data_IF_026055884427
#
_entry.id   IF_026055884427
#
_cell.length_a   1.000
_cell.length_b   1.000
_cell.length_c   1.000
_cell.angle_alpha   90.00
_cell.angle_beta   90.00
_cell.angle_gamma   90.00
#
_symmetry.space_group_name_H-M   'P 1'
#
loop_
_entity.id
_entity.type
_entity.pdbx_description
1 polymer ?
#
# COMPACT_ATOMS: atom_id res chain seq x y z
N UNK A 1 -22.07 25.89 -18.92
CA UNK A 1 -21.36 25.28 -19.78
C UNK A 1 -20.69 24.87 -19.00
N UNK A 2 -20.22 23.82 -18.48
CA UNK A 2 -19.17 23.24 -17.69
C UNK A 2 -18.05 23.36 -18.37
N UNK A 3 -16.53 23.64 -17.67
CA UNK A 3 -15.41 23.04 -18.97
C UNK A 3 -14.91 22.22 -18.41
N UNK A 4 -14.61 21.26 -19.08
CA UNK A 4 -13.70 19.65 -18.92
C UNK A 4 -12.26 20.33 -18.12
N UNK A 5 -12.43 19.66 -16.99
CA UNK A 5 -11.00 19.60 -16.18
C UNK A 5 -10.45 18.86 -16.03
N UNK A 6 -9.45 18.08 -14.90
CA UNK A 6 -8.82 16.66 -14.57
C UNK A 6 -8.95 16.81 -12.93
N UNK A 7 -9.40 15.58 -12.77
CA UNK A 7 -9.68 15.08 -12.15
C UNK A 7 -9.10 13.94 -11.40
N UNK A 8 -7.84 13.52 -10.66
CA UNK A 8 -7.01 12.80 -10.66
C UNK A 8 -6.22 12.79 -9.48
N UNK A 9 -5.69 11.52 -8.86
CA UNK A 9 -5.26 11.50 -7.57
C UNK A 9 -3.95 9.76 -7.52
N UNK A 10 -3.07 10.14 -7.75
CA UNK A 10 -2.36 8.97 -7.35
C UNK A 10 -1.66 8.96 -6.48
N UNK A 11 -1.54 7.84 -5.81
CA UNK A 11 -0.87 6.98 -4.23
C UNK A 11 -0.07 5.87 -4.40
N UNK A 12 0.84 6.32 -3.95
CA UNK A 12 1.97 5.06 -3.66
C UNK A 12 1.95 4.79 -2.09
N UNK A 13 1.13 3.91 -1.44
CA UNK A 13 1.49 3.90 0.14
C UNK A 13 0.68 2.63 0.31
N UNK A 14 1.03 2.44 1.76
CA UNK A 14 0.80 1.27 2.65
C UNK A 14 -0.56 0.85 3.20
N UNK A 15 -1.33 0.04 3.22
CA UNK A 15 -2.60 -0.16 3.97
C UNK A 15 -2.29 0.10 5.54
N UNK A 16 -3.60 0.54 6.26
CA UNK A 16 -3.18 1.06 7.63
C UNK A 16 -4.21 -0.32 7.75
N UNK A 17 -5.28 -1.34 7.32
CA UNK A 17 -5.54 -2.34 7.83
C UNK A 17 -5.51 -2.97 6.64
N UNK A 18 -6.84 -4.48 7.06
CA UNK A 18 -6.94 -4.88 5.67
C UNK A 18 -8.44 -4.67 5.21
N UNK A 19 -8.56 -4.93 3.79
CA UNK A 19 -9.53 -4.16 3.22
C UNK A 19 -11.14 -4.38 3.74
N UNK A 20 -12.13 -3.41 4.04
CA UNK A 20 -13.17 -3.74 4.23
C UNK A 20 -13.90 -4.13 2.93
N UNK A 21 -14.63 -5.14 2.60
CA UNK A 21 -15.28 -5.79 1.58
C UNK A 21 -16.67 -6.02 2.02
N UNK A 22 -17.59 -5.32 0.80
CA UNK A 22 -18.98 -5.51 0.96
C UNK A 22 -19.63 -5.77 -0.55
N UNK A 23 -20.63 -6.05 -0.20
CA UNK A 23 -21.38 -6.91 -1.49
C UNK A 23 -22.62 -5.36 -1.69
N UNK A 24 -22.73 -4.51 -2.69
CA UNK A 24 -24.16 -4.29 -2.96
C UNK A 24 -25.39 -5.16 -3.04
N UNK A 25 -26.46 -4.59 -2.99
CA UNK A 25 -27.42 -5.80 -3.72
C UNK A 25 -27.52 -5.79 -5.11
N UNK A 26 -27.24 -4.90 -6.33
CA UNK A 26 -26.91 -5.30 -7.66
C UNK A 26 -25.89 -5.71 -7.52
N UNK A 27 -25.29 -6.65 -6.66
CA UNK A 27 -24.43 -7.88 -7.43
C UNK A 27 -22.81 -7.37 -7.12
N UNK A 28 -22.34 -5.90 -6.98
CA UNK A 28 -21.41 -5.32 -7.19
C UNK A 28 -20.12 -5.19 -5.89
N UNK A 29 -19.24 -5.51 -5.49
CA UNK A 29 -18.43 -5.37 -4.75
C UNK A 29 -18.00 -4.23 -4.36
N UNK A 30 -17.63 -3.64 -3.52
CA UNK A 30 -17.11 -2.41 -2.71
C UNK A 30 -15.90 -2.50 -1.86
N UNK A 31 -14.88 -2.04 -1.94
CA UNK A 31 -13.59 -2.05 -0.96
C UNK A 31 -13.36 -0.75 -0.05
N UNK A 32 -13.04 -1.14 0.90
CA UNK A 32 -12.63 0.27 1.38
C UNK A 32 -11.39 0.28 1.89
N UNK A 33 -10.17 0.88 1.65
CA UNK A 33 -8.79 1.02 2.18
C UNK A 33 -8.75 1.75 2.51
N UNK A 34 -7.73 1.63 3.60
CA UNK A 34 -6.86 3.31 4.45
C UNK A 34 -5.42 3.09 3.99
N UNK A 35 -5.35 3.69 3.00
CA UNK A 35 -4.07 3.82 2.41
C UNK A 35 -2.78 5.56 3.38
N UNK A 36 -1.86 5.36 3.80
CA UNK A 36 -0.85 6.05 4.54
C UNK A 36 0.49 6.24 3.53
N UNK A 37 0.36 7.49 3.18
CA UNK A 37 1.59 8.27 2.62
C UNK A 37 2.43 8.85 3.53
N UNK A 38 3.89 8.49 3.79
CA UNK A 38 4.65 9.33 4.80
C UNK A 38 5.98 10.17 4.07
N UNK A 39 5.95 11.22 4.61
CA UNK A 39 6.80 11.89 4.12
C UNK A 39 8.03 12.24 5.12
N UNK A 40 9.12 11.98 5.19
CA UNK A 40 10.04 12.34 6.25
C UNK A 40 11.56 12.97 5.76
N UNK A 41 11.48 13.89 6.72
CA UNK A 41 12.60 15.12 6.80
C UNK A 41 13.42 15.03 7.53
N UNK A 42 14.83 16.05 7.41
CA UNK A 42 15.50 16.44 8.69
C UNK A 42 15.02 18.01 8.93
N UNK A 43 14.59 18.30 10.08
CA UNK A 43 14.44 19.48 10.71
C UNK A 43 15.67 20.42 10.51
N UNK A 44 15.50 21.62 10.00
CA UNK A 44 16.98 22.24 10.06
C UNK A 44 17.43 22.92 10.92
N UNK A 45 16.22 23.14 12.05
CA UNK A 45 16.25 23.87 13.10
C UNK A 45 16.99 22.86 14.62
N UNK A 46 16.46 21.81 14.65
CA UNK A 46 16.83 20.76 15.49
C UNK A 46 18.04 19.48 15.04
N UNK A 47 17.40 19.33 14.10
CA UNK A 47 18.68 18.47 13.23
C UNK A 47 17.64 16.60 13.41
N UNK A 48 16.70 17.08 14.10
CA UNK A 48 15.90 15.42 13.92
C UNK A 48 15.50 15.36 12.60
N UNK A 49 15.34 13.95 12.83
CA UNK A 49 14.16 13.64 11.67
C UNK A 49 12.81 13.78 12.31
N UNK A 50 11.93 14.12 10.78
CA UNK A 50 10.33 14.14 10.93
C UNK A 50 9.90 13.65 10.22
N UNK A 51 8.74 13.39 10.80
CA UNK A 51 7.34 11.99 9.68
C UNK A 51 6.18 12.73 9.33
N UNK A 52 5.72 12.60 8.86
CA UNK A 52 4.42 12.95 8.60
C UNK A 52 3.56 12.20 8.00
N UNK A 53 2.78 11.71 8.42
CA UNK A 53 1.66 10.30 7.75
C UNK A 53 0.31 11.09 7.28
N UNK A 54 -0.15 10.81 6.19
CA UNK A 54 -1.53 11.15 5.60
C UNK A 54 -2.22 10.36 5.49
N UNK A 55 -3.37 9.94 6.01
CA UNK A 55 -3.99 8.86 5.48
C UNK A 55 -5.28 9.04 4.71
N UNK A 56 -5.66 8.27 3.65
CA UNK A 56 -6.90 8.05 2.32
C UNK A 56 -7.19 7.64 2.13
N UNK A 57 -8.64 7.72 2.12
CA UNK A 57 -9.24 7.04 1.89
C UNK A 57 -9.84 6.50 0.76
N UNK A 58 -9.66 5.10 0.33
CA UNK A 58 -9.72 4.80 -0.89
C UNK A 58 -10.94 3.80 -1.41
N UNK A 59 -12.19 4.14 -2.11
CA UNK A 59 -12.96 3.44 -2.32
C UNK A 59 -13.06 2.35 -4.15
N UNK A 60 -12.54 1.09 -3.72
CA UNK A 60 -12.66 0.75 -4.89
C UNK A 60 -13.77 -0.28 -5.34
N UNK A 61 -14.12 -0.20 -6.50
CA UNK A 61 -15.62 -0.94 -6.92
C UNK A 61 -15.13 -1.55 -7.94
N UNK A 62 -16.11 -3.13 -7.81
CA UNK A 62 -15.94 -4.01 -8.79
C UNK A 62 -15.22 -5.24 -8.54
N UNK A 63 -14.27 -5.22 -9.98
CA UNK A 63 -13.32 -6.49 -10.21
C UNK A 63 -12.03 -5.86 -9.12
N UNK A 64 -12.24 -4.77 -9.16
CA UNK A 64 -10.70 -4.15 -8.21
C UNK A 64 -11.10 -4.64 -6.62
N UNK A 65 -12.23 -4.25 -6.10
CA UNK A 65 -12.75 -4.57 -5.04
C UNK A 65 -12.52 -5.87 -4.36
N UNK A 66 -12.89 -6.84 -5.11
CA UNK A 66 -12.35 -8.58 -5.11
C UNK A 66 -11.29 -8.66 -5.43
N UNK A 67 -10.20 -8.13 -6.24
CA UNK A 67 -8.79 -8.53 -5.62
C UNK A 67 -8.44 -7.63 -4.71
N UNK A 68 -8.82 -6.93 -4.58
CA UNK A 68 -8.24 -6.18 -3.10
C UNK A 68 -8.81 -6.74 -1.82
N UNK A 69 -9.81 -7.50 -1.86
CA UNK A 69 -10.34 -8.14 -0.40
C UNK A 69 -9.43 -9.45 -0.69
N UNK A 70 -8.95 -10.08 -1.96
CA UNK A 70 -8.59 -11.11 -2.08
C UNK A 70 -6.96 -11.13 -1.72
N UNK A 71 -6.24 -10.16 -1.63
CA UNK A 71 -4.67 -10.21 -1.60
C UNK A 71 -4.36 -9.15 -0.91
N UNK A 72 -5.06 -8.29 -0.65
CA UNK A 72 -4.70 -7.08 0.48
C UNK A 72 -4.52 -6.91 1.53
N UNK A 73 -3.64 -6.82 2.39
CA UNK A 73 -3.61 -7.15 4.17
C UNK A 73 -3.06 -5.57 4.23
N UNK A 74 -2.97 -5.44 5.64
CA UNK A 74 -2.52 -4.34 6.27
C UNK A 74 -1.29 -4.65 6.35
N UNK A 75 0.00 -3.58 5.67
CA UNK A 75 1.00 -3.38 5.66
C UNK A 75 1.20 -3.39 4.10
N UNK A 76 0.48 -3.59 2.87
CA UNK A 76 0.72 -4.57 2.15
C UNK A 76 0.71 -2.77 0.75
N UNK A 77 1.90 -2.68 0.00
CA UNK A 77 2.44 -1.54 -0.68
C UNK A 77 1.11 -1.39 -1.89
N UNK A 78 0.63 -0.27 -2.29
CA UNK A 78 -0.48 -0.18 -3.42
C UNK A 78 -0.27 0.94 -3.98
N UNK A 79 -0.04 1.00 -5.96
CA UNK A 79 -0.22 2.15 -6.37
C UNK A 79 -1.98 2.11 -6.94
N UNK A 80 -2.03 3.20 -6.47
CA UNK A 80 -3.55 3.52 -6.36
C UNK A 80 -3.81 4.92 -7.50
N UNK A 81 -4.54 4.96 -9.05
CA UNK A 81 -5.02 6.21 -9.32
C UNK A 81 -6.18 6.10 -9.35
N UNK A 82 -7.04 7.54 -8.53
CA UNK A 82 -8.07 7.09 -8.76
C UNK A 82 -8.94 8.84 -8.93
N UNK A 83 -9.87 9.38 -8.16
CA UNK A 83 -10.51 10.73 -8.49
C UNK A 83 -11.03 11.31 -7.41
N UNK A 84 -10.78 12.65 -6.67
CA UNK A 84 -11.49 12.81 -5.64
C UNK A 84 -12.86 12.88 -5.36
N UNK A 85 -13.53 12.65 -4.33
CA UNK A 85 -15.54 12.67 -4.50
C UNK A 85 -15.43 13.21 -3.36
N UNK A 86 -16.16 14.23 -2.89
CA UNK A 86 -16.41 14.25 -1.68
C UNK A 86 -18.04 14.31 -1.25
N UNK A 87 -18.61 13.63 -0.19
CA UNK A 87 -20.18 13.17 -0.35
C UNK A 87 -20.10 13.71 1.39
N UNK A 88 -21.66 14.01 1.41
CA UNK A 88 -22.35 14.56 2.89
C UNK A 88 -23.14 13.71 3.06
N UNK A 89 -23.42 13.67 4.49
CA UNK A 89 -24.16 12.67 4.60
C UNK A 89 -24.66 13.79 6.19
N UNK A 90 -25.97 13.43 6.68
CA UNK A 90 -26.38 14.05 8.30
C UNK A 90 -26.44 13.36 9.26
N UNK A 91 -26.03 13.81 9.81
CA UNK A 91 -25.62 12.97 11.45
C UNK A 91 -25.78 13.69 12.73
N UNK A 92 -27.32 13.22 13.37
CA UNK A 92 -28.09 14.10 14.11
C UNK A 92 -28.26 15.56 14.02
N UNK A 93 -28.36 16.22 12.70
CA UNK A 93 -29.10 17.21 12.21
C UNK A 93 -27.53 18.43 12.21
N UNK A 94 -26.50 17.46 11.82
CA UNK A 94 -25.13 17.85 11.68
C UNK A 94 -24.79 17.48 9.96
N UNK A 95 -24.73 18.41 8.93
CA UNK A 95 -23.67 17.60 7.61
C UNK A 95 -22.74 17.06 7.61
N UNK A 96 -21.87 16.37 8.09
CA UNK A 96 -21.03 15.56 7.70
C UNK A 96 -19.86 15.66 6.16
N UNK A 97 -19.24 15.67 5.77
CA UNK A 97 -18.49 15.61 4.82
C UNK A 97 -17.35 14.52 4.60
N UNK A 98 -16.83 13.46 4.02
CA UNK A 98 -16.05 13.14 4.00
C UNK A 98 -15.38 13.11 1.91
N UNK A 99 -13.95 13.13 2.46
CA UNK A 99 -13.31 13.20 0.73
C UNK A 99 -12.54 12.16 0.98
N UNK A 100 -13.00 11.10 0.00
CA UNK A 100 -12.51 9.86 -0.73
C UNK A 100 -11.90 10.06 -2.06
N UNK A 101 -11.21 8.41 -2.31
CA UNK A 101 -10.79 8.48 -3.19
C UNK A 101 -11.14 7.27 -4.41
N UNK A 102 -11.47 7.52 -5.30
CA UNK A 102 -12.70 6.55 -5.97
C UNK A 102 -11.78 5.67 -6.96
N UNK A 103 -11.31 4.88 -7.02
CA UNK A 103 -11.35 3.78 -8.04
C UNK A 103 -12.62 3.02 -8.84
N UNK A 104 -12.70 4.00 -9.73
CA UNK A 104 -13.55 3.12 -10.84
C UNK A 104 -13.18 2.12 -12.26
N UNK A 105 -13.81 1.73 -12.84
CA UNK A 105 -13.02 1.10 -13.97
C UNK A 105 -11.99 1.63 -15.09
N UNK A 106 -12.06 3.26 -14.72
CA UNK A 106 -11.23 4.23 -15.78
C UNK A 106 -9.78 4.14 -14.40
N UNK A 107 -10.01 3.74 -13.31
CA UNK A 107 -8.76 3.96 -12.21
C UNK A 107 -7.97 2.56 -12.51
N UNK A 108 -6.71 2.33 -11.45
CA UNK A 108 -6.26 1.40 -11.38
C UNK A 108 -5.56 0.92 -9.59
N UNK A 109 -5.80 0.54 -9.66
CA UNK A 109 -4.77 -0.53 -8.45
C UNK A 109 -3.88 -1.52 -8.47
N UNK A 110 -2.90 -1.14 -8.33
CA UNK A 110 -1.44 -2.21 -8.00
C UNK A 110 -1.48 -2.42 -7.05
N UNK A 111 -0.87 -3.92 -7.23
CA UNK A 111 -0.22 -4.30 -6.13
C UNK A 111 1.58 -4.10 -6.30
N UNK A 112 2.09 -3.58 -5.36
CA UNK A 112 3.34 -3.82 -5.68
C UNK A 112 5.07 -4.04 -4.52
N UNK A 113 3.85 -4.39 -3.21
CA UNK A 113 4.39 -5.06 -2.43
C UNK A 113 3.66 -6.00 -1.02
N UNK A 114 4.14 -6.92 -1.15
CA UNK A 114 3.56 -7.45 0.02
C UNK A 114 3.75 -6.75 1.53
N UNK A 115 3.20 -6.93 2.71
CA UNK A 115 2.99 -6.55 3.85
C UNK A 115 3.99 -7.36 4.48
N UNK A 116 4.48 -5.35 5.39
CA UNK A 116 6.40 -5.92 6.08
C UNK A 116 5.62 -6.83 6.99
N UNK A 117 6.68 -7.74 7.22
CA UNK A 117 6.51 -8.97 8.58
C UNK A 117 5.65 -9.92 7.77
N UNK A 118 5.05 -10.08 6.74
CA UNK A 118 4.41 -11.09 6.30
C UNK A 118 4.88 -12.44 5.57
N UNK A 119 5.95 -12.30 5.12
CA UNK A 119 6.63 -13.36 5.12
C UNK A 119 6.55 -14.26 4.54
N UNK A 120 6.74 -14.05 4.44
CA UNK A 120 6.53 -15.10 3.92
C UNK A 120 6.84 -15.36 2.67
N UNK A 121 7.34 -15.43 2.77
CA UNK A 121 7.30 -16.12 1.47
C UNK A 121 7.98 -16.03 0.74
N UNK A 122 8.16 -16.11 0.59
CA UNK A 122 9.20 -16.26 0.24
C UNK A 122 9.24 -16.14 -0.68
N UNK A 123 8.96 -16.74 -0.98
CA UNK A 123 9.52 -16.72 -1.66
C UNK A 123 10.43 -16.56 -2.48
N UNK A 124 10.16 -16.40 -2.62
CA UNK A 124 10.79 -16.04 -3.36
C UNK A 124 11.94 -15.55 -3.32
N UNK A 125 12.02 -15.42 -3.15
CA UNK A 125 12.66 -15.61 -3.29
C UNK A 125 13.52 -15.11 -3.40
N UNK A 126 13.55 -14.87 -3.62
CA UNK A 126 14.16 -14.49 -2.98
C UNK A 126 15.31 -14.89 -3.07
N UNK A 127 15.22 -15.38 -3.18
CA UNK A 127 15.79 -15.90 -2.84
C UNK A 127 17.18 -15.71 -3.74
N UNK A 128 17.05 -15.34 -4.26
CA UNK A 128 18.25 -14.95 -5.07
C UNK A 128 19.28 -14.65 -4.30
N UNK A 129 19.01 -13.97 -3.20
CA UNK A 129 20.53 -13.83 -2.80
C UNK A 129 20.58 -14.80 -2.28
N UNK A 130 20.90 -15.16 -2.31
CA UNK A 130 21.47 -15.43 -1.58
C UNK A 130 22.56 -15.84 -1.66
N UNK A 131 22.96 -15.63 -1.77
CA UNK A 131 23.75 -15.61 -1.63
C UNK A 131 24.70 -15.88 -1.07
N UNK A 132 24.92 -16.43 -0.94
CA UNK A 132 25.93 -16.51 -0.87
C UNK A 132 27.16 -16.79 -0.35
N UNK A 133 26.99 -16.75 0.38
CA UNK A 133 28.10 -17.23 0.44
C UNK A 133 28.58 -17.41 0.88
N UNK A 134 29.37 -17.44 0.71
CA UNK A 134 30.13 -17.99 0.94
C UNK A 134 31.39 -18.56 1.72
N UNK A 135 31.25 -17.68 1.72
CA UNK A 135 32.19 -18.15 2.83
C UNK A 135 32.68 -18.92 2.04
N UNK A 136 33.11 -19.50 2.46
CA UNK A 136 33.63 -19.72 2.66
C UNK A 136 34.92 -19.93 2.86
N UNK A 137 34.69 -20.17 3.21
CA UNK A 137 35.28 -20.57 3.07
C UNK A 137 36.70 -21.07 3.46
N UNK A 138 36.31 -20.81 4.11
CA UNK A 138 37.45 -21.07 3.77
C UNK A 138 37.88 -21.54 4.08
N UNK A 139 37.81 -21.45 4.29
CA UNK A 139 38.46 -21.71 5.05
C UNK A 139 39.58 -22.12 4.94
N UNK A 140 39.46 -22.28 4.73
CA UNK A 140 39.90 -22.82 4.90
C UNK A 140 41.11 -23.24 5.20
N UNK A 141 40.33 -23.28 5.37
CA UNK A 141 41.09 -24.11 5.26
C UNK A 141 42.09 -24.01 5.33
N UNK A 142 42.36 -23.97 5.35
CA UNK A 142 43.20 -24.35 5.81
C UNK A 142 43.45 -24.62 6.33
N UNK A 143 43.73 -24.40 6.58
CA UNK A 143 44.49 -25.02 7.04
C UNK A 143 45.39 -25.57 6.52
N UNK A 144 45.25 -25.97 6.75
CA UNK A 144 45.76 -26.36 7.07
C UNK A 144 46.75 -26.57 7.45
N UNK A 145 46.98 -26.00 7.11
CA UNK A 145 47.29 -26.52 7.36
C UNK A 145 48.15 -26.83 7.53
N UNK A 146 48.16 -26.96 7.90
CA UNK A 146 48.89 -27.70 7.87
C UNK A 146 49.52 -27.68 8.02
N UNK A 147 49.51 -28.01 8.02
CA UNK A 147 50.37 -28.43 8.49
C UNK A 147 51.52 -28.87 8.38
N UNK A 148 51.57 -28.96 8.70
CA UNK A 148 52.16 -29.64 9.45
C UNK A 148 52.88 -29.60 9.59
#
# INVERSE_FOLDING_TARGET
>A
MAVRGINKVILVGRLGKDPEVRYIPNGGAVANLQVATSETWRDKQTGEMREQTEWHRVVLFGKLAEVAGEYLRKGAQVYIEGQLRTRSWEDNGITRYVTEILVKTTGTMQMLGRAAGAQTQPEEGQQFSAQPQPEPQSEAGTKKGGAK
#
